data_IF_021233402274
#
_entry.id   IF_021233402274
#
_cell.length_a   1.000
_cell.length_b   1.000
_cell.length_c   1.000
_cell.angle_alpha   90.00
_cell.angle_beta   90.00
_cell.angle_gamma   90.00
#
_symmetry.space_group_name_H-M   'P 1'
#
loop_
_entity.id
_entity.type
_entity.pdbx_description
1 polymer ?
#
# COMPACT_ATOMS: atom_id res chain seq x y z
N UNK A 1 -0.73 -6.42 -12.76
CA UNK A 1 -0.69 -5.42 -11.94
C UNK A 1 -1.39 -4.42 -11.93
N UNK A 2 -1.70 -4.10 -12.99
CA UNK A 2 -3.15 -3.02 -13.16
C UNK A 2 -4.22 -3.45 -12.43
N UNK A 3 -4.84 -4.44 -12.98
CA UNK A 3 -6.20 -4.76 -12.17
C UNK A 3 -5.91 -5.02 -10.79
N UNK A 4 -4.66 -5.52 -10.08
CA UNK A 4 -4.69 -5.27 -8.79
C UNK A 4 -4.77 -4.19 -8.35
N UNK A 5 -3.82 -2.91 -8.93
CA UNK A 5 -3.99 -1.71 -8.95
C UNK A 5 -5.41 -0.67 -8.50
N UNK A 6 -5.82 -0.83 -9.43
CA UNK A 6 -7.38 -0.77 -9.69
C UNK A 6 -8.46 -1.54 -8.91
N UNK A 7 -8.11 -2.51 -8.39
CA UNK A 7 -9.11 -2.93 -7.05
C UNK A 7 -8.53 -2.46 -5.31
N UNK A 8 -6.94 -2.06 -5.41
CA UNK A 8 -6.40 -1.41 -3.90
C UNK A 8 -6.83 0.02 -4.41
N UNK A 9 -6.96 0.38 -5.46
CA UNK A 9 -7.61 2.01 -5.84
C UNK A 9 -9.06 2.04 -5.30
N UNK A 10 -9.77 1.17 -5.07
CA UNK A 10 -11.33 1.32 -4.39
C UNK A 10 -11.27 1.36 -2.56
N UNK A 11 -10.04 1.37 -2.31
CA UNK A 11 -9.63 1.98 -0.90
C UNK A 11 -9.62 3.49 -1.17
N UNK A 12 -8.32 3.64 -2.48
CA UNK A 12 -8.19 4.95 -2.56
C UNK A 12 -6.65 4.92 -3.25
N UNK A 13 -6.36 5.68 -3.86
CA UNK A 13 -4.58 5.54 -4.73
C UNK A 13 -3.51 5.58 -3.40
N UNK A 14 -3.82 6.34 -2.29
CA UNK A 14 -2.74 6.04 -1.45
C UNK A 14 -2.61 4.83 -0.62
N UNK A 15 -3.76 3.91 -0.45
CA UNK A 15 -3.56 2.57 -0.05
C UNK A 15 -2.88 1.73 -1.01
N UNK A 16 -3.01 1.44 -2.44
CA UNK A 16 -2.26 1.35 -3.44
C UNK A 16 -0.90 1.26 -3.30
N UNK A 17 -0.61 2.45 -3.74
CA UNK A 17 0.93 3.03 -3.60
C UNK A 17 1.61 2.48 -1.85
N UNK A 18 0.57 2.08 -0.90
CA UNK A 18 1.05 1.72 0.46
C UNK A 18 1.69 -0.19 0.40
N UNK A 19 0.65 -0.72 -0.70
CA UNK A 19 1.08 -1.95 -1.00
C UNK A 19 1.95 -1.95 -1.91
N UNK A 20 1.89 -1.69 -2.60
CA UNK A 20 3.33 -1.11 -3.85
C UNK A 20 4.73 -0.96 -3.56
N UNK A 21 4.99 -0.05 -2.51
CA UNK A 21 5.65 0.44 -2.18
C UNK A 21 6.53 -0.47 -0.80
N UNK A 22 5.98 -1.16 -0.13
CA UNK A 22 6.05 -2.06 0.96
C UNK A 22 6.65 -3.45 0.64
N UNK A 23 5.98 -3.58 -0.99
CA UNK A 23 6.21 -5.26 -1.55
C UNK A 23 8.27 -4.66 -1.97
N UNK A 24 7.95 -3.24 -2.99
CA UNK A 24 9.31 -3.20 -3.49
C UNK A 24 10.42 -3.07 -2.43
N UNK A 25 10.03 -2.59 -1.46
CA UNK A 25 10.96 -1.95 -0.48
C UNK A 25 11.41 -2.98 0.89
N UNK A 26 10.31 -4.65 0.33
CA UNK A 26 10.95 -6.04 0.74
C UNK A 26 11.68 -6.38 -0.27
N UNK A 27 11.32 -6.79 -1.51
CA UNK A 27 12.06 -6.99 -2.95
C UNK A 27 13.39 -6.80 -2.67
N UNK A 28 13.73 -5.30 -2.25
CA UNK A 28 14.88 -4.27 -1.99
C UNK A 28 16.04 -5.18 -1.78
N UNK A 29 14.94 -5.66 0.10
CA UNK A 29 15.78 -6.06 0.85
C UNK A 29 15.70 -4.79 2.39
N UNK A 30 15.05 -3.95 1.72
CA UNK A 30 15.07 -2.46 2.95
C UNK A 30 14.63 -2.82 4.03
N UNK A 31 13.54 -3.77 4.49
CA UNK A 31 12.77 -3.98 5.12
C UNK A 31 12.13 -5.77 5.57
N UNK A 32 12.30 -5.73 6.84
CA UNK A 32 12.04 -7.10 7.21
C UNK A 32 11.25 -7.99 6.78
N UNK A 33 11.16 -9.32 6.51
CA UNK A 33 10.48 -10.60 5.87
C UNK A 33 9.26 -10.96 7.13
N UNK A 34 8.38 -10.90 6.96
CA UNK A 34 7.62 -11.52 7.98
C UNK A 34 6.74 -10.46 9.27
N UNK A 35 7.66 -9.41 9.42
CA UNK A 35 7.00 -8.24 10.07
C UNK A 35 6.07 -7.43 9.81
N UNK A 36 5.10 -6.73 10.78
CA UNK A 36 4.27 -5.73 10.34
C UNK A 36 5.54 -4.54 10.14
N UNK A 37 5.19 -3.50 9.25
CA UNK A 37 5.67 -2.65 9.27
C UNK A 37 4.36 -1.27 8.66
N UNK A 38 4.95 -0.35 8.75
CA UNK A 38 4.26 0.94 8.60
C UNK A 38 4.33 1.65 7.56
N UNK A 39 3.76 1.16 6.31
CA UNK A 39 3.33 2.20 5.03
C UNK A 39 2.80 3.47 4.80
N UNK A 40 3.52 4.01 4.81
CA UNK A 40 2.73 5.45 4.30
C UNK A 40 2.77 6.32 2.64
N UNK A 41 1.56 6.28 2.19
CA UNK A 41 1.57 6.69 0.96
C UNK A 41 0.49 7.86 0.54
N UNK A 42 0.53 8.36 -0.58
CA UNK A 42 -0.21 9.75 -1.07
C UNK A 42 -1.26 9.45 -2.17
N UNK A 43 -2.24 10.25 -1.98
CA UNK A 43 -3.20 10.16 -2.99
C UNK A 43 -3.04 11.45 -4.33
N UNK A 44 -2.10 11.90 -4.69
CA UNK A 44 -1.65 13.28 -5.24
C UNK A 44 -0.35 13.67 -4.43
N UNK A 45 -0.18 15.07 -3.65
CA UNK A 45 0.43 15.53 -3.34
C UNK A 45 0.62 15.11 -1.69
N UNK A 46 1.56 15.05 -1.07
CA UNK A 46 2.23 14.96 0.41
C UNK A 46 2.28 13.75 0.65
N UNK A 47 1.70 13.51 1.89
CA UNK A 47 1.40 12.31 2.63
C UNK A 47 -0.21 12.33 3.17
N UNK A 48 -0.74 11.10 2.55
CA UNK A 48 -2.53 10.86 3.12
C UNK A 48 -3.60 9.79 3.66
N UNK A 49 -2.47 8.75 3.44
CA UNK A 49 -2.62 7.31 3.59
C UNK A 49 -1.65 6.47 4.94
N UNK A 50 -2.10 6.07 5.51
CA UNK A 50 -0.84 5.20 6.24
C UNK A 50 -1.83 3.77 6.94
N UNK A 51 -0.97 3.02 6.48
CA UNK A 51 -1.29 1.29 6.45
C UNK A 51 -0.47 0.77 7.40
N UNK A 52 -0.97 0.03 8.58
CA UNK A 52 0.08 -1.10 8.44
C UNK A 52 -0.13 -2.16 8.09
N UNK A 53 1.20 -2.98 7.71
CA UNK A 53 1.29 -4.05 6.62
C UNK A 53 2.43 -5.30 6.73
N UNK A 54 1.91 -6.28 6.59
CA UNK A 54 2.97 -7.15 6.63
C UNK A 54 3.08 -7.76 4.89
N UNK A 55 3.92 -7.22 4.07
CA UNK A 55 4.26 -7.63 2.87
C UNK A 55 5.45 -8.74 2.56
N UNK A 56 4.51 -9.28 1.17
CA UNK A 56 5.17 -10.49 1.13
C UNK A 56 6.18 -9.88 -0.17
N UNK A 57 7.02 -10.67 -0.86
CA UNK A 57 7.85 -10.73 -2.07
C UNK A 57 6.47 -10.65 -3.38
N UNK A 58 6.95 -9.76 -4.30
CA UNK A 58 5.99 -9.43 -5.44
C UNK A 58 5.56 -10.84 -5.71
N UNK A 59 6.28 -11.90 -6.00
CA UNK A 59 6.28 -13.20 -6.77
C UNK A 59 5.13 -14.06 -6.07
N UNK A 60 4.92 -13.98 -4.69
CA UNK A 60 3.87 -14.06 -3.50
C UNK A 60 2.76 -13.37 -3.20
N UNK A 61 2.72 -11.88 -3.63
CA UNK A 61 1.99 -11.00 -3.02
C UNK A 61 0.84 -11.36 -2.89
N UNK A 62 -0.16 -12.33 -3.22
CA UNK A 62 -1.50 -12.49 -2.21
C UNK A 62 -1.27 -13.06 -0.81
N UNK A 63 0.25 -13.06 -0.33
CA UNK A 63 0.64 -13.58 0.85
C UNK A 63 0.75 -11.98 1.87
N UNK A 64 0.58 -11.08 0.95
CA UNK A 64 0.56 -9.33 1.37
C UNK A 64 -0.87 -9.45 2.37
N UNK A 65 -0.66 -9.29 3.66
CA UNK A 65 -1.45 -8.59 4.52
C UNK A 65 -2.24 -7.21 5.30
N UNK A 66 -2.95 -6.33 4.98
CA UNK A 66 -3.19 -5.62 5.75
C UNK A 66 -4.01 -5.26 6.88
N UNK A 67 -2.99 -5.15 7.77
CA UNK A 67 -3.65 -5.31 9.33
C UNK A 67 -4.35 -4.24 9.53
N UNK A 68 -4.12 -3.19 9.30
CA UNK A 68 -4.58 -2.20 9.89
C UNK A 68 -4.92 -0.74 9.24
N UNK A 69 -5.54 0.08 8.47
CA UNK A 69 -5.66 1.33 8.11
C UNK A 69 -5.93 2.08 9.13
N UNK A 70 -4.56 2.96 9.02
CA UNK A 70 -4.57 3.87 10.28
C UNK A 70 -5.52 5.35 9.73
N UNK A 71 -4.79 5.87 8.83
CA UNK A 71 -6.18 7.00 7.66
C UNK A 71 -5.52 6.56 6.46
N UNK A 72 -7.06 7.32 5.59
CA UNK A 72 -7.19 7.46 4.91
C UNK A 72 -7.96 8.35 3.49
N UNK A 73 -7.69 9.31 2.67
CA UNK A 73 -8.97 10.23 2.37
C UNK A 73 -10.42 9.65 2.48
N UNK A 74 -11.18 10.64 3.20
CA UNK A 74 -12.87 10.03 3.10
C UNK A 74 -13.30 10.19 1.83
N UNK A 75 -12.86 10.75 0.88
CA UNK A 75 -13.62 11.12 -0.50
C UNK A 75 -12.67 10.63 -1.24
N UNK A 76 -12.98 9.93 -2.45
CA UNK A 76 -12.22 10.04 -3.33
C UNK A 76 -12.14 11.61 -4.29
N UNK A 77 -10.72 11.71 -4.42
CA UNK A 77 -10.43 13.07 -5.34
C UNK A 77 -11.38 12.19 -6.68
N UNK A 78 -12.23 12.93 -7.37
CA UNK A 78 -12.64 13.64 -8.35
C UNK A 78 -11.05 13.64 -9.82
N UNK A 79 -10.76 13.11 -10.12
CA UNK A 79 -10.23 13.26 -11.18
C UNK A 79 -10.33 14.58 -11.86
N UNK A 80 -10.43 15.61 -12.12
CA UNK A 80 -10.31 16.82 -12.38
C UNK A 80 -10.33 16.91 -13.86
#
# INVERSE_FOLDING_TARGET
MEIMANTLGMFGQGVKVCVEVATMALDAGLIPYGEDVIAAGVSGVGADTAIIIRPSYAASIFDTWISEILCKPAKRKREA
#
